data_IF_731662362885
#
_entry.id   IF_731662362885
#
_cell.length_a   1.000
_cell.length_b   1.000
_cell.length_c   1.000
_cell.angle_alpha   90.00
_cell.angle_beta   90.00
_cell.angle_gamma   90.00
#
_symmetry.space_group_name_H-M   'P 1'
#
loop_
_entity.id
_entity.type
_entity.pdbx_description
1 polymer ?
#
# COMPACT_ATOMS: atom_id res chain seq x y z
N UNK A 1 14.55 -43.48 -48.52
CA UNK A 1 15.13 -42.13 -47.62
C UNK A 1 14.12 -41.29 -47.74
N UNK A 2 12.86 -41.96 -46.78
CA UNK A 2 11.98 -41.60 -46.21
C UNK A 2 11.66 -40.81 -44.63
N UNK A 3 12.83 -41.13 -43.92
CA UNK A 3 12.19 -40.93 -42.26
C UNK A 3 11.88 -39.84 -41.74
N UNK A 4 13.50 -38.86 -42.41
CA UNK A 4 13.41 -37.74 -41.60
C UNK A 4 12.22 -36.31 -41.64
N UNK A 5 11.09 -36.78 -42.72
CA UNK A 5 9.77 -35.71 -42.91
C UNK A 5 8.57 -36.13 -42.03
N UNK A 6 9.12 -37.84 -41.41
CA UNK A 6 8.02 -38.38 -40.28
C UNK A 6 8.66 -37.55 -38.74
N UNK A 7 9.88 -37.57 -38.15
CA UNK A 7 10.18 -36.93 -37.46
C UNK A 7 10.02 -35.54 -37.30
N UNK A 8 10.24 -34.80 -38.06
CA UNK A 8 9.64 -33.65 -38.07
C UNK A 8 8.50 -33.44 -38.26
N UNK A 9 7.36 -34.07 -38.54
CA UNK A 9 5.88 -33.95 -38.28
C UNK A 9 5.39 -34.35 -37.13
N UNK A 10 6.23 -35.45 -36.59
CA UNK A 10 5.82 -35.57 -34.99
C UNK A 10 6.91 -34.70 -33.85
N UNK A 11 7.83 -33.85 -34.09
CA UNK A 11 7.78 -32.97 -33.36
C UNK A 11 7.16 -31.79 -33.62
N UNK A 12 6.54 -31.00 -34.98
CA UNK A 12 5.91 -30.25 -35.03
C UNK A 12 4.50 -30.43 -34.14
N UNK A 13 3.56 -31.89 -34.25
CA UNK A 13 2.70 -32.12 -33.56
C UNK A 13 2.73 -32.07 -31.43
N UNK A 14 4.34 -32.58 -31.44
CA UNK A 14 4.31 -32.27 -30.01
C UNK A 14 4.26 -31.06 -29.48
N UNK A 15 5.08 -30.18 -30.21
CA UNK A 15 5.51 -29.14 -29.72
C UNK A 15 3.68 -27.97 -30.04
N UNK A 16 3.29 -28.18 -30.56
CA UNK A 16 1.60 -27.62 -30.67
C UNK A 16 1.29 -28.25 -29.86
N UNK A 17 1.09 -29.16 -29.12
CA UNK A 17 0.96 -29.90 -27.80
C UNK A 17 0.89 -29.31 -26.36
N UNK A 18 1.93 -29.53 -26.36
CA UNK A 18 3.15 -28.15 -25.48
C UNK A 18 2.71 -26.90 -25.40
N UNK A 19 2.26 -26.30 -26.60
CA UNK A 19 2.01 -24.84 -26.92
C UNK A 19 0.27 -24.85 -26.78
N UNK A 20 -0.32 -25.73 -26.98
CA UNK A 20 -1.59 -25.86 -26.27
C UNK A 20 -1.79 -26.03 -24.99
N UNK A 21 -1.03 -26.62 -24.01
CA UNK A 21 -1.56 -27.01 -22.61
C UNK A 21 -0.58 -25.82 -21.77
N UNK A 22 0.16 -25.56 -22.63
CA UNK A 22 1.03 -24.26 -21.90
C UNK A 22 -0.33 -23.00 -21.78
N UNK A 23 -0.53 -22.77 -22.94
CA UNK A 23 -1.96 -22.05 -23.36
C UNK A 23 -3.26 -21.92 -22.52
N UNK A 24 -3.46 -22.77 -22.00
CA UNK A 24 -4.16 -23.13 -21.67
C UNK A 24 -4.23 -22.69 -19.44
N UNK A 25 -2.84 -23.60 -19.16
CA UNK A 25 -1.97 -23.39 -17.91
C UNK A 25 -2.38 -21.32 -17.39
N UNK A 26 -1.63 -20.99 -18.84
CA UNK A 26 -1.38 -19.54 -19.10
C UNK A 26 -3.59 -18.51 -18.99
N UNK A 27 -4.07 -19.15 -18.98
CA UNK A 27 -5.40 -18.41 -19.37
C UNK A 27 -6.09 -19.03 -17.83
N UNK A 28 -5.47 -19.90 -17.14
CA UNK A 28 -6.56 -20.45 -15.82
C UNK A 28 -5.25 -19.36 -14.46
N UNK A 29 -4.33 -19.44 -14.90
CA UNK A 29 -4.09 -18.31 -13.90
C UNK A 29 -3.82 -17.05 -14.36
N UNK A 30 -4.45 -16.38 -15.53
CA UNK A 30 -4.93 -15.23 -15.90
C UNK A 30 -6.23 -14.99 -15.03
N UNK A 31 -7.10 -15.84 -15.03
CA UNK A 31 -8.70 -15.84 -14.78
C UNK A 31 -8.37 -16.04 -13.26
N UNK A 32 -7.40 -16.72 -12.34
CA UNK A 32 -7.41 -16.64 -10.75
C UNK A 32 -6.54 -15.20 -10.86
N UNK A 33 -6.08 -14.45 -11.20
CA UNK A 33 -5.56 -12.82 -11.37
C UNK A 33 -5.91 -12.19 -11.07
N UNK A 34 -7.50 -12.28 -12.01
CA UNK A 34 -8.53 -11.35 -12.58
C UNK A 34 -9.20 -11.36 -10.90
N UNK A 35 -9.37 -12.28 -10.91
CA UNK A 35 -10.23 -12.86 -9.86
C UNK A 35 -10.14 -12.72 -8.38
N UNK A 36 -8.76 -12.46 -8.07
CA UNK A 36 -8.07 -11.60 -7.00
C UNK A 36 -7.69 -10.28 -6.70
N UNK A 37 -7.73 -9.40 -8.04
CA UNK A 37 -7.68 -8.16 -8.02
C UNK A 37 -9.01 -8.07 -7.62
N UNK A 38 -10.40 -8.61 -8.49
CA UNK A 38 -11.57 -7.61 -8.16
C UNK A 38 -11.76 -8.04 -6.43
N UNK A 39 -11.40 -9.55 -6.41
CA UNK A 39 -11.29 -9.30 -4.55
C UNK A 39 -10.72 -8.12 -3.88
N UNK A 40 -9.59 -7.53 -4.46
CA UNK A 40 -8.86 -6.63 -3.68
C UNK A 40 -9.46 -5.31 -4.09
N UNK A 41 -9.84 -4.98 -5.86
CA UNK A 41 -10.58 -3.93 -5.11
C UNK A 41 -12.01 -3.28 -4.28
N UNK A 42 -12.92 -4.85 -3.75
CA UNK A 42 -13.82 -4.78 -3.05
C UNK A 42 -13.16 -4.01 -1.49
N UNK A 43 -11.60 -4.58 -1.63
CA UNK A 43 -11.61 -4.26 0.14
C UNK A 43 -10.57 -2.36 0.22
N UNK A 44 -11.88 -2.00 0.90
CA UNK A 44 -11.53 -0.81 0.85
C UNK A 44 -10.45 -0.40 2.08
N UNK A 45 -9.73 0.76 1.98
CA UNK A 45 -9.09 0.98 3.06
C UNK A 45 -9.80 1.95 3.34
N UNK A 46 -10.27 2.49 4.61
CA UNK A 46 -11.04 3.38 4.69
C UNK A 46 -9.93 4.77 4.78
N UNK A 47 -9.18 3.92 5.71
CA UNK A 47 -8.07 5.31 5.92
C UNK A 47 -7.44 6.46 4.67
N UNK A 48 -7.38 5.54 3.97
CA UNK A 48 -7.25 6.24 2.66
C UNK A 48 -7.97 6.52 1.89
N UNK A 49 -9.03 7.10 2.21
CA UNK A 49 -10.34 7.37 1.52
C UNK A 49 -11.36 8.37 2.20
N UNK A 50 -10.72 8.35 3.44
CA UNK A 50 -10.97 9.75 4.28
C UNK A 50 -11.29 10.70 3.63
N UNK A 51 -12.31 11.67 4.15
CA UNK A 51 -12.01 13.16 3.54
C UNK A 51 -11.07 13.65 4.32
N UNK A 52 -10.44 15.23 3.79
CA UNK A 52 -10.01 15.47 4.46
C UNK A 52 -9.91 16.51 5.82
N UNK A 53 -11.15 16.66 6.06
CA UNK A 53 -12.09 16.96 6.86
C UNK A 53 -12.14 15.78 7.88
N UNK A 54 -12.60 14.80 7.87
CA UNK A 54 -12.29 13.21 8.68
C UNK A 54 -10.97 13.71 9.54
N UNK A 55 -10.06 13.40 8.52
CA UNK A 55 -8.58 13.41 8.58
C UNK A 55 -8.11 14.02 9.63
N UNK A 56 -8.49 15.60 9.67
CA UNK A 56 -8.17 16.77 10.45
C UNK A 56 -8.62 16.42 11.73
N UNK A 57 -10.11 16.02 11.57
CA UNK A 57 -10.90 15.76 13.13
C UNK A 57 -10.17 14.69 13.85
N UNK A 58 -9.46 13.49 13.32
CA UNK A 58 -8.47 12.25 13.95
C UNK A 58 -7.91 13.13 14.97
N UNK A 59 -6.88 14.12 13.71
CA UNK A 59 -5.78 14.78 14.48
C UNK A 59 -6.04 15.45 15.60
N UNK A 60 -7.02 16.13 15.52
CA UNK A 60 -7.68 16.96 16.70
C UNK A 60 -7.73 16.23 17.84
N UNK A 61 -8.88 15.25 17.88
CA UNK A 61 -8.84 14.28 18.99
C UNK A 61 -7.73 13.41 19.69
N UNK A 62 -6.89 13.58 18.77
CA UNK A 62 -5.73 13.14 18.68
C UNK A 62 -4.71 13.77 19.97
N UNK A 63 -4.85 14.92 19.96
CA UNK A 63 -4.48 16.44 20.76
C UNK A 63 -5.28 16.32 21.91
N UNK A 64 -4.65 15.46 22.91
CA UNK A 64 -5.35 15.47 24.78
C UNK A 64 -5.71 16.75 24.92
N UNK A 65 -6.89 16.83 25.57
CA UNK A 65 -7.54 17.76 26.24
C UNK A 65 -6.83 18.11 28.04
N UNK A 66 -5.75 17.04 27.80
CA UNK A 66 -4.91 17.60 29.58
C UNK A 66 -4.39 18.61 29.29
N UNK A 67 -4.36 19.44 30.80
CA UNK A 67 -3.52 20.80 30.64
C UNK A 67 -2.10 20.58 31.27
N UNK A 68 -1.62 19.48 31.19
CA UNK A 68 -0.35 18.43 31.62
C UNK A 68 0.47 18.51 30.28
N UNK A 69 0.26 18.27 29.17
CA UNK A 69 1.33 18.38 27.75
C UNK A 69 1.81 19.46 27.65
N UNK A 70 3.82 19.79 28.39
CA UNK A 70 4.20 20.58 27.89
C UNK A 70 4.69 20.19 26.07
N UNK A 71 4.52 20.93 25.45
CA UNK A 71 5.24 21.11 24.14
C UNK A 71 6.17 20.21 23.39
N UNK A 72 6.09 19.16 23.77
CA UNK A 72 6.69 17.64 23.13
C UNK A 72 5.70 16.57 23.23
N UNK A 73 5.39 16.22 21.65
CA UNK A 73 4.51 15.10 21.43
C UNK A 73 5.57 13.83 21.09
N UNK A 74 5.71 12.90 21.66
CA UNK A 74 6.72 11.59 21.13
C UNK A 74 6.45 11.10 19.25
N UNK A 75 7.72 11.02 18.90
CA UNK A 75 7.55 10.36 17.58
C UNK A 75 6.75 8.99 17.46
N UNK A 76 6.58 8.36 18.64
CA UNK A 76 6.02 7.43 18.54
C UNK A 76 4.35 7.50 19.18
N UNK A 77 4.12 8.26 19.22
CA UNK A 77 2.70 9.11 19.93
C UNK A 77 1.70 9.64 18.91
N UNK A 78 0.56 9.37 18.99
CA UNK A 78 -0.78 10.04 18.28
C UNK A 78 -0.58 11.71 18.92
N UNK A 79 -0.55 12.54 18.10
CA UNK A 79 -1.12 12.49 16.47
C UNK A 79 0.51 12.27 15.72
N UNK A 80 1.42 12.35 15.95
CA UNK A 80 2.66 12.01 15.06
C UNK A 80 2.68 10.80 14.43
N UNK A 81 2.13 9.47 15.54
CA UNK A 81 2.35 8.42 14.83
C UNK A 81 1.55 8.41 13.29
N UNK A 82 0.49 8.92 13.71
CA UNK A 82 -0.48 9.14 12.55
C UNK A 82 0.12 9.39 10.99
N UNK A 83 0.45 10.61 10.89
CA UNK A 83 1.09 11.34 10.44
C UNK A 83 2.56 9.94 9.12
N UNK A 84 2.59 8.99 9.77
CA UNK A 84 3.52 8.19 9.19
C UNK A 84 2.58 6.70 8.47
N UNK A 85 1.88 7.13 8.47
CA UNK A 85 0.59 6.23 7.58
C UNK A 85 0.89 6.48 6.15
N UNK A 86 0.46 7.78 5.62
CA UNK A 86 0.83 8.25 4.19
C UNK A 86 1.06 9.82 4.11
N UNK A 87 2.45 9.97 2.58
CA UNK A 87 2.37 11.09 2.31
C UNK A 87 0.83 12.30 2.54
N UNK A 88 -0.59 11.62 2.59
CA UNK A 88 -1.73 12.37 2.06
C UNK A 88 -2.47 12.70 3.90
N UNK A 89 -1.85 11.89 4.81
CA UNK A 89 -2.24 12.47 5.96
C UNK A 89 -1.14 13.41 6.69
N UNK A 90 -0.11 13.28 6.58
CA UNK A 90 1.09 13.89 6.53
C UNK A 90 0.83 15.54 6.01
N UNK A 91 0.55 15.57 4.90
CA UNK A 91 -0.18 16.85 4.12
C UNK A 91 -1.40 17.83 4.95
N UNK A 92 -2.25 16.43 5.25
CA UNK A 92 -3.55 17.41 6.02
C UNK A 92 -3.15 17.21 7.57
N UNK A 93 -2.44 16.81 8.42
CA UNK A 93 -1.94 17.27 9.43
C UNK A 93 -0.87 18.48 9.78
N UNK A 94 -0.20 18.89 8.47
CA UNK A 94 0.41 19.93 8.36
C UNK A 94 -0.53 21.00 7.68
N UNK A 95 -1.35 20.83 6.78
CA UNK A 95 -2.80 21.60 6.77
C UNK A 95 -3.67 22.20 7.64
N UNK A 96 -3.50 21.60 8.97
CA UNK A 96 -4.82 21.30 10.07
C UNK A 96 -4.12 22.55 11.10
N UNK A 97 -4.45 24.12 11.03
CA UNK A 97 -3.81 24.67 12.16
C UNK A 97 -3.87 25.01 13.52
N UNK A 98 -4.66 24.16 13.78
CA UNK A 98 -4.69 23.71 15.28
C UNK A 98 -3.58 22.40 15.88
N UNK A 99 -3.71 21.72 14.93
CA UNK A 99 -2.36 20.30 14.76
C UNK A 99 -1.42 21.06 14.59
N UNK A 100 -1.25 22.10 13.94
CA UNK A 100 -0.08 22.49 13.11
C UNK A 100 1.24 22.67 13.96
N UNK A 101 1.40 23.75 14.94
CA UNK A 101 2.20 24.01 15.53
C UNK A 101 2.96 22.74 16.48
N UNK A 102 2.14 22.24 16.62
CA UNK A 102 2.46 20.91 17.93
C UNK A 102 2.82 19.86 17.14
N UNK A 103 3.46 19.72 15.88
CA UNK A 103 4.34 18.76 15.02
C UNK A 103 5.75 19.23 14.94
N UNK A 104 6.02 20.02 15.59
CA UNK A 104 7.54 20.72 15.42
C UNK A 104 8.31 19.17 15.74
N UNK A 105 8.90 18.31 14.67
CA UNK A 105 9.89 17.07 15.48
C UNK A 105 10.87 17.96 16.37
N UNK A 106 11.27 17.41 17.16
CA UNK A 106 12.15 17.65 17.82
C UNK A 106 13.52 16.87 17.25
N UNK A 107 14.53 17.48 16.83
CA UNK A 107 15.72 16.54 16.00
C UNK A 107 16.54 15.74 17.49
N UNK A 108 16.51 14.63 16.51
CA UNK A 108 16.79 13.31 18.31
C UNK A 108 18.39 14.50 18.56
N UNK A 109 18.03 14.76 19.93
CA UNK A 109 19.39 15.16 21.05
C UNK A 109 20.64 14.79 20.53
N UNK A 110 21.66 15.41 19.60
CA UNK A 110 22.80 15.15 19.59
C UNK A 110 23.24 14.26 20.95
N UNK A 111 23.60 13.48 21.00
CA UNK A 111 24.49 12.77 22.05
C UNK A 111 25.60 13.13 22.67
N UNK A 112 25.76 14.32 23.30
CA UNK A 112 27.17 14.73 23.86
C UNK A 112 27.47 13.95 24.84
N UNK A 113 28.54 13.39 24.98
CA UNK A 113 29.09 12.08 26.30
C UNK A 113 29.45 11.15 26.08
#
# INVERSE_FOLDING_TARGET
MLPANATLRTQVSQLALEISATRTRLAEMQAELVSLQHRLDTVTYPVLSLPPEIVAEIFIHCLSPTPEWPGCIHSEEAPLLLSRICSHWRGIALATPVAAPRYRLETPRETSG
#
